data_IF_610154711842
#
_entry.id   IF_610154711842
#
_cell.length_a   1.000
_cell.length_b   1.000
_cell.length_c   1.000
_cell.angle_alpha   90.00
_cell.angle_beta   90.00
_cell.angle_gamma   90.00
#
_symmetry.space_group_name_H-M   'P 1'
#
loop_
_entity.id
_entity.type
_entity.pdbx_description
1 polymer ?
#
# COMPACT_ATOMS: atom_id res chain seq x y z
N UNK A 1 -3.26 26.88 7.81
CA UNK A 1 -2.65 27.07 5.66
C UNK A 1 -1.15 26.85 5.63
N UNK A 2 -0.66 26.27 4.79
CA UNK A 2 1.15 25.61 4.81
C UNK A 2 0.59 26.53 3.78
N UNK A 3 1.83 27.45 4.19
CA UNK A 3 2.58 28.53 2.98
C UNK A 3 3.62 27.59 1.83
N UNK A 4 3.29 28.08 0.86
CA UNK A 4 3.58 27.64 -0.21
C UNK A 4 4.95 27.98 -0.82
N UNK A 5 6.29 27.80 0.24
CA UNK A 5 7.48 27.97 0.49
C UNK A 5 7.73 26.91 -0.28
N UNK A 6 9.06 27.02 -1.38
CA UNK A 6 9.60 26.11 -1.70
C UNK A 6 10.29 25.01 -1.02
N UNK A 7 9.93 24.12 -0.53
CA UNK A 7 10.94 22.99 0.20
C UNK A 7 12.14 22.77 -0.23
N UNK A 8 13.24 23.63 -0.01
CA UNK A 8 14.38 22.81 -0.37
C UNK A 8 14.72 21.12 -0.19
N UNK A 9 14.79 20.69 -1.26
CA UNK A 9 15.34 19.34 -1.02
C UNK A 9 16.51 18.74 -0.82
N UNK A 10 17.34 18.30 0.18
CA UNK A 10 18.25 17.86 0.30
C UNK A 10 19.09 16.88 -0.81
N UNK A 11 19.26 17.08 -1.94
CA UNK A 11 19.88 16.18 -2.82
C UNK A 11 21.06 15.16 -2.36
N UNK A 12 21.42 15.20 -1.34
CA UNK A 12 22.42 14.38 -0.56
C UNK A 12 21.81 13.42 0.46
N UNK A 13 21.06 13.88 1.72
CA UNK A 13 20.09 13.76 2.21
C UNK A 13 19.69 12.08 1.51
N UNK A 14 19.29 12.61 0.24
CA UNK A 14 17.96 11.54 -0.34
C UNK A 14 18.50 10.86 -1.54
N UNK A 15 19.82 10.97 -2.08
CA UNK A 15 20.27 10.30 -3.03
C UNK A 15 20.52 8.90 -2.91
N UNK A 16 20.74 8.14 -1.57
CA UNK A 16 20.34 6.89 -1.07
C UNK A 16 19.29 6.21 -1.04
N UNK A 17 18.38 7.09 -0.63
CA UNK A 17 16.82 6.53 -0.75
C UNK A 17 15.80 6.82 -2.27
N UNK A 18 16.03 7.17 -3.21
CA UNK A 18 15.68 7.58 -4.13
C UNK A 18 15.26 6.36 -5.46
N UNK A 19 15.75 5.04 -4.83
CA UNK A 19 14.97 3.86 -5.09
C UNK A 19 13.74 3.80 -4.48
N UNK A 20 13.35 4.25 -3.24
CA UNK A 20 12.43 3.92 -2.78
C UNK A 20 10.81 4.38 -3.76
N UNK A 21 10.61 5.14 -4.60
CA UNK A 21 9.98 5.43 -5.21
C UNK A 21 10.14 5.57 -6.56
N UNK A 22 9.43 4.50 -7.47
CA UNK A 22 9.51 4.37 -8.85
C UNK A 22 8.42 4.81 -9.97
N UNK A 23 8.32 5.30 -11.04
CA UNK A 23 7.29 5.15 -11.71
C UNK A 23 7.75 4.07 -12.75
N UNK A 24 6.06 3.70 -13.02
CA UNK A 24 5.97 1.94 -13.83
C UNK A 24 5.41 1.94 -14.92
N UNK A 25 5.09 3.28 -15.66
CA UNK A 25 4.28 3.52 -17.12
C UNK A 25 3.26 4.02 -16.51
N UNK A 26 2.43 3.50 -17.26
CA UNK A 26 1.01 3.90 -17.42
C UNK A 26 -0.15 2.72 -17.36
N UNK A 27 -1.30 2.96 -16.96
CA UNK A 27 -2.15 1.72 -17.00
C UNK A 27 -2.62 0.78 -18.56
N UNK A 28 -2.68 0.17 -18.50
CA UNK A 28 -3.22 -0.07 -20.28
C UNK A 28 -4.69 -0.02 -20.27
N UNK A 29 -5.47 0.39 -19.88
CA UNK A 29 -6.77 0.60 -19.96
C UNK A 29 -7.06 1.89 -20.35
N UNK A 30 -5.86 2.91 -20.31
CA UNK A 30 -6.44 4.25 -20.58
C UNK A 30 -5.41 4.82 -21.42
N UNK A 31 -4.30 4.25 -21.23
CA UNK A 31 -3.10 5.10 -21.06
C UNK A 31 -2.46 6.01 -20.03
N UNK A 32 -2.95 7.05 -19.50
CA UNK A 32 -3.01 8.28 -19.24
C UNK A 32 -3.10 7.77 -17.74
N UNK A 33 -3.36 6.85 -16.77
CA UNK A 33 -3.71 7.21 -15.76
C UNK A 33 -1.58 6.58 -14.86
N UNK A 34 -1.19 7.33 -14.43
CA UNK A 34 0.36 7.28 -13.99
C UNK A 34 0.36 5.54 -12.82
N UNK A 35 1.73 5.03 -13.16
CA UNK A 35 1.59 3.79 -11.87
C UNK A 35 2.96 4.00 -11.18
N UNK A 36 2.50 4.05 -10.20
CA UNK A 36 4.12 4.42 -8.75
C UNK A 36 3.63 3.36 -8.13
N UNK A 37 5.27 3.17 -8.35
CA UNK A 37 5.46 1.80 -7.07
C UNK A 37 6.67 2.59 -5.44
N UNK A 38 5.83 1.95 -4.58
CA UNK A 38 7.01 2.35 -3.30
C UNK A 38 7.24 1.45 -3.05
N UNK A 39 8.31 1.25 -2.47
CA UNK A 39 9.21 -0.08 -1.80
C UNK A 39 9.03 0.47 -0.18
N UNK A 40 8.91 -0.56 0.60
CA UNK A 40 8.67 -0.11 2.01
C UNK A 40 9.94 -0.77 2.54
N UNK A 41 11.14 -1.72 1.85
CA UNK A 41 12.19 -2.63 2.34
C UNK A 41 13.01 -1.78 1.62
N UNK A 42 13.12 -0.37 0.97
CA UNK A 42 14.34 0.47 1.38
C UNK A 42 14.35 1.67 1.89
N UNK A 43 13.02 1.71 2.62
CA UNK A 43 12.70 3.25 3.42
C UNK A 43 14.26 3.39 4.20
N UNK A 44 14.54 4.72 5.26
CA UNK A 44 15.43 4.45 5.90
C UNK A 44 15.18 3.60 7.45
N UNK A 45 16.28 3.28 7.39
CA UNK A 45 16.64 1.97 9.40
C UNK A 45 16.40 3.69 10.43
N UNK A 46 15.96 3.14 11.27
CA UNK A 46 14.90 4.15 12.46
C UNK A 46 16.51 4.24 13.16
N UNK A 47 17.65 3.55 12.90
CA UNK A 47 18.94 3.66 13.64
C UNK A 47 19.67 4.81 13.06
N UNK A 48 19.53 5.16 12.23
CA UNK A 48 20.31 6.08 11.18
C UNK A 48 20.10 7.70 12.51
N UNK A 49 21.12 8.25 13.18
CA UNK A 49 21.88 9.05 13.57
C UNK A 49 21.01 10.71 12.35
N UNK A 50 19.56 11.30 12.92
CA UNK A 50 18.90 12.22 11.81
C UNK A 50 17.81 11.21 11.01
N UNK A 51 17.86 10.40 11.28
CA UNK A 51 16.08 9.52 10.58
C UNK A 51 14.53 10.27 10.52
N UNK A 52 14.34 11.07 11.75
CA UNK A 52 13.41 12.03 11.47
C UNK A 52 13.49 13.18 10.32
N UNK A 53 15.05 13.35 10.27
CA UNK A 53 15.24 14.65 9.33
C UNK A 53 15.71 14.19 7.85
N UNK A 54 15.88 12.65 7.97
CA UNK A 54 15.75 12.05 6.59
C UNK A 54 14.54 11.66 5.98
N UNK A 55 13.60 10.85 6.74
CA UNK A 55 12.30 10.72 6.42
C UNK A 55 11.49 11.65 5.98
N UNK A 56 11.35 13.29 6.50
CA UNK A 56 10.90 14.32 6.17
C UNK A 56 11.54 14.85 4.87
N UNK A 57 12.37 14.77 4.85
CA UNK A 57 13.08 15.40 3.01
C UNK A 57 12.82 14.25 2.27
N UNK A 58 12.33 12.58 2.99
CA UNK A 58 11.93 12.04 1.95
C UNK A 58 10.33 11.92 1.31
N UNK A 59 9.83 12.56 2.89
CA UNK A 59 8.53 12.86 2.30
C UNK A 59 8.53 13.89 1.51
N UNK A 60 8.93 15.13 1.73
CA UNK A 60 8.93 16.12 0.26
C UNK A 60 9.38 15.64 -0.87
N UNK A 61 10.62 14.93 -1.36
CA UNK A 61 10.86 13.96 -2.41
C UNK A 61 9.69 12.90 -3.13
N UNK A 62 9.15 12.37 -2.36
CA UNK A 62 7.99 11.35 -2.78
C UNK A 62 7.02 13.10 -2.98
N UNK A 63 6.27 13.50 -2.10
CA UNK A 63 5.29 14.93 -2.25
C UNK A 63 5.37 15.67 -3.54
N UNK A 64 6.72 15.84 -4.20
CA UNK A 64 7.37 16.93 -5.22
C UNK A 64 7.15 16.14 -6.22
N UNK A 65 7.55 14.54 -6.15
CA UNK A 65 7.14 13.91 -7.44
C UNK A 65 6.09 13.56 -7.83
N UNK A 66 4.83 13.31 -6.46
CA UNK A 66 3.46 13.20 -6.96
C UNK A 66 2.76 14.76 -7.65
N UNK A 67 3.09 15.55 -7.15
CA UNK A 67 2.88 16.84 -7.46
C UNK A 67 3.10 17.13 -8.76
N UNK A 68 4.04 16.34 -9.80
CA UNK A 68 4.25 16.81 -10.77
C UNK A 68 3.20 16.01 -11.57
N UNK A 69 2.60 14.78 -11.08
CA UNK A 69 1.73 13.43 -11.68
C UNK A 69 0.67 14.58 -11.50
N UNK A 70 0.07 15.74 -10.75
CA UNK A 70 -1.20 16.05 -10.70
C UNK A 70 -2.36 15.93 -11.43
N UNK A 71 -1.56 16.32 -12.82
CA UNK A 71 -1.80 16.63 -13.79
C UNK A 71 -2.96 15.35 -14.62
N UNK A 72 -2.58 14.20 -14.13
CA UNK A 72 -2.76 13.14 -14.33
C UNK A 72 -3.86 12.26 -13.62
N UNK A 73 -4.33 11.33 -13.42
CA UNK A 73 -4.76 10.48 -12.44
C UNK A 73 -3.84 9.57 -12.52
N UNK A 74 -3.93 8.95 -11.36
CA UNK A 74 -2.59 7.96 -11.00
C UNK A 74 -2.88 6.83 -9.64
N UNK A 75 -2.19 5.68 -9.86
CA UNK A 75 -2.11 5.08 -8.79
C UNK A 75 -0.95 4.54 -8.08
N UNK A 76 -1.30 4.56 -6.74
CA UNK A 76 0.34 4.21 -6.14
C UNK A 76 0.01 2.91 -5.38
N UNK A 77 1.18 1.86 -5.59
CA UNK A 77 1.36 0.85 -5.43
C UNK A 77 2.78 0.72 -4.25
N UNK A 78 2.00 0.43 -2.66
CA UNK A 78 3.01 0.30 -1.79
C UNK A 78 3.53 -1.06 -1.53
N UNK A 79 4.50 -1.83 -1.66
CA UNK A 79 5.46 -3.05 -1.59
C UNK A 79 5.20 -2.83 0.19
N UNK A 80 4.64 -3.33 1.01
CA UNK A 80 4.98 -3.14 2.28
C UNK A 80 5.76 -4.42 2.91
N UNK A 81 5.63 -6.07 1.87
CA UNK A 81 5.38 -7.38 3.26
C UNK A 81 7.05 -7.46 3.39
N UNK A 82 8.00 -6.71 2.54
CA UNK A 82 9.40 -7.18 2.69
C UNK A 82 9.81 -5.64 3.55
N UNK A 83 9.21 -4.63 4.54
CA UNK A 83 9.50 -3.86 5.24
C UNK A 83 9.66 -4.41 6.42
N UNK A 84 11.25 -4.12 7.19
CA UNK A 84 11.50 -4.63 8.66
C UNK A 84 10.89 -3.57 9.13
N UNK A 85 10.74 -3.86 10.64
CA UNK A 85 10.60 -3.66 11.75
C UNK A 85 11.28 -1.80 12.00
N UNK A 86 12.67 -2.13 11.98
CA UNK A 86 12.98 -1.50 12.28
C UNK A 86 13.12 -0.27 10.78
N UNK A 87 12.48 -0.40 9.75
CA UNK A 87 12.64 0.54 8.61
C UNK A 87 11.00 0.98 8.28
N UNK A 88 10.01 0.62 9.23
CA UNK A 88 8.88 0.86 8.93
C UNK A 88 8.48 1.97 9.47
N UNK A 89 7.69 3.28 9.19
CA UNK A 89 7.52 4.23 9.46
C UNK A 89 6.22 4.15 10.65
N UNK A 90 6.81 5.50 11.11
CA UNK A 90 5.77 5.44 12.74
C UNK A 90 4.28 5.89 12.32
N UNK A 91 3.52 5.71 13.41
CA UNK A 91 2.19 6.25 13.21
C UNK A 91 2.26 7.67 12.62
N UNK A 92 2.93 9.13 13.56
CA UNK A 92 3.02 10.38 13.70
C UNK A 92 3.68 10.83 12.27
N UNK A 93 4.74 9.82 11.29
CA UNK A 93 4.92 10.13 10.07
C UNK A 93 3.99 9.77 9.19
N UNK A 94 2.90 8.91 9.13
CA UNK A 94 1.94 8.77 8.26
C UNK A 94 0.61 9.53 8.74
N UNK A 95 0.58 10.25 9.70
CA UNK A 95 -0.29 11.33 9.94
C UNK A 95 -0.06 12.47 9.22
N UNK A 96 1.42 12.68 9.65
CA UNK A 96 1.95 13.89 8.76
C UNK A 96 1.85 13.80 7.18
N UNK A 97 2.16 12.30 6.64
CA UNK A 97 2.21 12.99 4.71
C UNK A 97 0.49 12.69 4.96
N UNK A 98 -0.38 12.64 5.48
CA UNK A 98 -1.87 12.69 4.86
C UNK A 98 -1.71 14.07 5.17
N UNK A 99 -1.71 14.90 6.35
CA UNK A 99 -2.32 16.01 6.87
C UNK A 99 -1.18 16.92 5.55
N UNK A 100 -0.13 16.68 5.04
CA UNK A 100 0.45 17.36 4.32
C UNK A 100 0.15 16.71 2.58
N UNK A 101 -0.19 15.89 2.40
CA UNK A 101 -0.92 15.80 0.62
C UNK A 101 -2.70 16.31 0.69
N UNK A 102 -2.27 17.48 -0.41
CA UNK A 102 -3.24 18.64 -0.76
C UNK A 102 -3.96 17.63 -1.24
N UNK A 103 -5.61 18.66 -1.61
CA UNK A 103 -6.98 18.11 -1.49
C UNK A 103 -6.30 17.09 -3.36
N UNK A 104 -5.58 18.53 -4.18
CA UNK A 104 -5.41 17.51 -5.36
C UNK A 104 -4.93 16.49 -5.76
N UNK A 105 -3.86 15.77 -4.86
CA UNK A 105 -2.80 14.63 -5.34
C UNK A 105 -4.25 13.65 -4.43
N UNK A 106 -4.98 14.10 -3.54
CA UNK A 106 -5.94 13.15 -3.02
C UNK A 106 -6.93 13.20 -3.81
N UNK A 107 -7.12 13.88 -5.15
CA UNK A 107 -8.82 13.78 -5.88
C UNK A 107 -8.30 12.92 -7.12
N UNK A 108 -6.78 13.28 -7.94
CA UNK A 108 -6.52 12.30 -8.67
C UNK A 108 -6.09 10.86 -8.62
N UNK A 109 -5.72 10.21 -7.15
CA UNK A 109 -5.32 9.55 -7.09
C UNK A 109 -6.69 8.58 -7.50
N UNK A 110 -6.53 7.31 -7.64
CA UNK A 110 -7.07 6.16 -8.61
C UNK A 110 -7.71 5.63 -7.11
N UNK A 111 -6.08 4.75 -7.15
CA UNK A 111 -6.46 3.66 -6.53
C UNK A 111 -4.84 3.61 -5.41
N UNK A 112 -5.04 2.98 -4.13
CA UNK A 112 -3.33 2.68 -3.43
C UNK A 112 -3.71 1.19 -3.27
N UNK A 113 -3.02 0.80 -3.88
CA UNK A 113 -2.54 -1.02 -3.49
C UNK A 113 -1.67 -0.74 -2.65
N UNK A 114 -1.89 -1.21 -1.20
CA UNK A 114 -0.88 -1.84 -0.07
C UNK A 114 -0.69 -3.24 -0.61
N UNK A 115 0.50 -3.67 -0.90
CA UNK A 115 0.96 -5.25 -1.08
C UNK A 115 1.61 -5.99 0.12
N UNK A 116 0.98 -7.03 0.17
CA UNK A 116 1.78 -7.48 1.74
C UNK A 116 1.46 -6.86 2.73
N UNK A 117 0.01 -6.23 3.21
CA UNK A 117 -0.02 -5.69 4.42
C UNK A 117 -0.14 -6.47 5.34
N UNK A 118 0.46 -6.11 6.60
CA UNK A 118 1.11 -6.61 7.40
C UNK A 118 -0.33 -6.14 8.88
N UNK A 119 -0.69 -6.94 9.67
CA UNK A 119 -1.75 -6.83 11.19
C UNK A 119 -1.40 -5.28 11.27
N UNK A 120 -0.13 -5.12 11.89
CA UNK A 120 -0.19 -3.42 12.18
C UNK A 120 -0.87 -2.53 10.91
N UNK A 121 -0.12 -2.77 9.85
CA UNK A 121 -0.63 -1.46 9.25
C UNK A 121 -1.78 -1.59 8.95
N UNK A 122 -2.54 -2.52 8.85
CA UNK A 122 -3.99 -2.37 8.73
C UNK A 122 -4.54 -2.06 10.02
N UNK A 123 -4.48 -2.55 11.31
CA UNK A 123 -4.39 -1.50 12.57
C UNK A 123 -4.58 -0.33 12.20
N UNK A 124 -3.51 0.61 11.92
CA UNK A 124 -3.23 1.54 11.62
C UNK A 124 -4.05 2.46 10.62
N UNK A 125 -3.88 1.92 9.46
CA UNK A 125 -5.03 2.08 8.37
C UNK A 125 -6.34 1.82 9.27
N UNK A 126 -7.09 1.44 9.55
CA UNK A 126 -8.32 1.43 10.47
C UNK A 126 -8.21 2.60 11.48
N UNK A 127 -7.45 2.40 11.88
CA UNK A 127 -7.44 3.57 13.39
C UNK A 127 -7.63 4.79 12.65
N UNK A 128 -6.72 5.09 11.82
CA UNK A 128 -6.70 6.54 10.97
C UNK A 128 -7.95 6.86 9.91
N UNK A 129 -8.99 5.95 10.06
CA UNK A 129 -9.84 6.35 9.69
C UNK A 129 -10.90 7.21 9.94
N UNK A 130 -11.14 7.99 11.36
CA UNK A 130 -11.57 8.88 11.41
C UNK A 130 -11.17 10.48 10.77
N UNK A 131 -9.89 10.36 10.34
CA UNK A 131 -9.13 11.20 9.47
C UNK A 131 -9.19 11.25 8.24
N UNK A 132 -9.52 10.09 7.62
CA UNK A 132 -9.67 10.18 6.05
C UNK A 132 -10.64 10.37 5.63
N UNK A 133 -11.16 10.70 4.61
CA UNK A 133 -12.06 10.66 4.03
C UNK A 133 -12.81 9.81 3.28
N UNK A 134 -14.10 9.35 3.81
CA UNK A 134 -14.54 8.52 3.66
C UNK A 134 -14.30 7.58 1.78
N UNK A 135 -14.52 8.45 1.17
CA UNK A 135 -13.76 8.58 -0.46
C UNK A 135 -12.44 8.63 -0.57
N UNK A 136 -11.61 9.12 0.24
CA UNK A 136 -10.00 8.46 0.37
C UNK A 136 -9.98 6.99 0.58
N UNK A 137 -10.68 6.85 1.18
CA UNK A 137 -10.32 5.27 2.71
C UNK A 137 -10.52 4.25 1.67
N UNK A 138 -12.58 4.56 0.33
CA UNK A 138 -12.11 3.59 -0.54
C UNK A 138 -11.19 3.14 -1.33
N UNK A 139 -10.02 4.02 -1.75
CA UNK A 139 -9.21 4.19 -2.59
C UNK A 139 -8.44 2.58 -2.25
N UNK A 140 -8.24 2.42 -1.21
CA UNK A 140 -6.81 1.46 -0.16
C UNK A 140 -7.49 0.23 -0.74
N UNK A 141 -6.69 -0.30 -1.53
CA UNK A 141 -7.09 -1.85 -1.75
C UNK A 141 -5.73 -2.77 -1.51
N UNK A 142 -6.21 -3.89 -0.64
CA UNK A 142 -5.28 -4.32 -0.09
C UNK A 142 -5.07 -6.00 -0.90
N UNK A 143 -3.72 -6.24 -1.29
CA UNK A 143 -3.30 -7.53 -1.99
C UNK A 143 -2.72 -8.16 -1.55
N UNK A 144 -2.80 -9.33 -0.95
CA UNK A 144 -1.73 -10.65 -0.39
C UNK A 144 -1.01 -11.25 -1.02
N UNK A 145 -0.90 -11.33 -2.08
CA UNK A 145 0.02 -11.74 -3.33
C UNK A 145 0.25 -10.71 -4.89
N UNK A 146 1.55 -11.35 -5.31
CA UNK A 146 1.98 -10.91 -6.35
C UNK A 146 1.04 -11.14 -7.54
N UNK A 147 0.81 -12.32 -7.55
CA UNK A 147 -0.98 -12.80 -8.52
C UNK A 147 -2.04 -12.04 -8.78
N UNK A 148 -2.29 -11.36 -7.23
CA UNK A 148 -3.28 -10.13 -6.96
C UNK A 148 -3.17 -8.75 -7.89
N UNK A 149 -1.67 -8.91 -7.59
CA UNK A 149 -1.26 -7.49 -8.43
C UNK A 149 -1.36 -7.65 -9.81
N UNK A 150 -0.80 -8.79 -10.30
CA UNK A 150 -0.95 -8.91 -11.87
C UNK A 150 -1.53 -9.05 -12.40
N UNK A 151 -2.72 -9.39 -11.93
CA UNK A 151 -4.18 -9.30 -12.41
C UNK A 151 -4.39 -8.03 -12.86
N UNK A 152 -4.10 -6.80 -11.74
CA UNK A 152 -4.28 -5.10 -12.54
C UNK A 152 -3.54 -4.25 -12.69
N UNK A 153 -1.97 -5.08 -12.87
CA UNK A 153 -0.86 -4.87 -13.47
C UNK A 153 0.12 -5.30 -13.93
N UNK A 154 0.23 -5.84 -15.90
CA UNK A 154 0.93 -6.64 -16.26
C UNK A 154 2.66 -6.48 -15.74
N UNK A 155 3.29 -7.54 -15.16
CA UNK A 155 4.41 -7.71 -14.36
C UNK A 155 5.91 -6.95 -15.30
N UNK A 156 5.83 -6.80 -16.50
CA UNK A 156 6.53 -6.63 -17.17
C UNK A 156 7.15 -4.84 -17.29
N UNK A 157 5.84 -3.76 -16.42
CA UNK A 157 6.34 -2.57 -16.12
C UNK A 157 6.58 -2.48 -14.57
N UNK A 158 6.58 -3.37 -13.68
CA UNK A 158 6.92 -2.99 -12.64
C UNK A 158 7.93 -3.92 -12.36
N UNK A 159 9.24 -3.69 -11.59
CA UNK A 159 10.45 -4.38 -10.97
C UNK A 159 10.46 -4.32 -9.76
N UNK A 160 10.06 -5.49 -9.27
CA UNK A 160 9.44 -6.11 -8.41
C UNK A 160 11.09 -6.81 -7.54
N UNK A 161 11.87 -6.01 -6.13
CA UNK A 161 12.82 -6.62 -6.32
C UNK A 161 12.53 -8.11 -5.41
N UNK A 162 13.53 -8.68 -5.07
CA UNK A 162 13.60 -10.51 -5.31
C UNK A 162 13.24 -10.54 -3.28
N UNK A 163 13.78 -9.37 -2.68
CA UNK A 163 13.17 -9.87 -1.30
C UNK A 163 11.77 -9.92 -1.28
N UNK A 164 11.02 -8.75 -2.03
CA UNK A 164 9.52 -9.22 -2.30
C UNK A 164 8.79 -10.34 -2.67
N UNK A 165 9.77 -10.83 -3.92
CA UNK A 165 8.98 -12.18 -4.42
C UNK A 165 9.08 -12.71 -3.51
N UNK A 166 10.44 -13.20 -2.58
CA UNK A 166 10.91 -14.10 -1.61
C UNK A 166 9.84 -13.80 -0.23
N UNK A 167 9.46 -12.69 -0.55
CA UNK A 167 8.39 -12.43 0.79
C UNK A 167 6.66 -13.37 0.50
N UNK A 168 6.20 -12.77 -0.83
CA UNK A 168 5.28 -13.53 -1.41
C UNK A 168 4.87 -14.70 -1.52
N UNK A 169 5.90 -15.72 -1.50
CA UNK A 169 5.92 -17.36 -1.11
C UNK A 169 5.28 -17.51 0.50
N UNK A 170 5.60 -16.48 1.12
CA UNK A 170 5.61 -16.56 2.17
C UNK A 170 3.92 -16.02 3.18
N UNK A 171 3.74 -14.93 2.62
CA UNK A 171 1.72 -14.25 2.01
C UNK A 171 0.95 -15.39 1.70
N UNK A 172 1.86 -15.83 0.38
CA UNK A 172 0.89 -17.21 -0.32
C UNK A 172 0.39 -18.33 0.33
N UNK A 173 1.45 -18.82 0.91
CA UNK A 173 0.75 -19.93 1.97
C UNK A 173 -0.11 -19.62 3.22
N UNK A 174 0.20 -18.50 3.89
CA UNK A 174 -0.57 -17.67 4.53
C UNK A 174 -2.33 -17.45 4.41
N UNK A 175 -2.35 -17.31 2.85
CA UNK A 175 -3.75 -16.92 2.42
C UNK A 175 -3.95 -17.71 1.78
N UNK A 176 -3.35 -19.35 1.47
CA UNK A 176 -4.33 -20.18 1.31
C UNK A 176 -4.88 -21.01 2.14
N UNK A 177 -4.03 -20.89 3.50
CA UNK A 177 -4.22 -21.82 4.60
C UNK A 177 -5.64 -21.40 5.09
N UNK A 178 -5.08 -19.40 5.34
CA UNK A 178 -6.60 -18.99 5.76
C UNK A 178 -7.93 -19.26 5.03
N UNK A 179 -7.81 -19.21 3.73
CA UNK A 179 -8.98 -19.27 2.63
C UNK A 179 -9.41 -20.46 3.02
N UNK A 180 -8.40 -21.62 3.00
CA UNK A 180 -8.59 -22.89 2.98
C UNK A 180 -9.16 -23.43 4.55
N UNK A 181 -8.95 -22.63 5.52
CA UNK A 181 -9.88 -22.68 7.01
C UNK A 181 -11.37 -21.92 6.79
N UNK A 182 -11.49 -20.88 5.95
CA UNK A 182 -12.66 -20.40 6.05
C UNK A 182 -13.81 -21.55 5.07
N UNK A 183 -13.09 -21.43 3.67
CA UNK A 183 -14.01 -22.49 3.02
C UNK A 183 -14.28 -23.82 3.74
N UNK A 184 -13.75 -23.92 4.35
CA UNK A 184 -14.12 -25.72 5.16
C UNK A 184 -14.82 -25.55 6.03
N UNK A 185 -15.11 -24.03 7.11
CA UNK A 185 -16.32 -23.70 7.90
C UNK A 185 -17.27 -23.24 7.44
N UNK A 186 -17.71 -22.74 6.22
CA UNK A 186 -18.35 -22.40 5.48
C UNK A 186 -19.27 -23.56 5.19
N UNK A 187 -18.50 -24.81 4.37
CA UNK A 187 -19.32 -26.08 3.70
C UNK A 187 -19.71 -26.82 5.23
N UNK A 188 -19.10 -27.12 6.18
CA UNK A 188 -19.72 -27.24 7.64
C UNK A 188 -20.74 -26.79 7.52
N UNK A 189 -20.97 -25.28 7.52
CA UNK A 189 -22.77 -24.91 8.00
C UNK A 189 -23.29 -24.98 7.27
N UNK A 190 -22.89 -25.36 5.62
CA UNK A 190 -24.05 -25.48 4.98
C UNK A 190 -24.32 -26.86 5.37
N UNK A 191 -23.75 -27.75 5.03
CA UNK A 191 -23.74 -28.95 5.52
C UNK A 191 -24.64 -29.69 6.45
N UNK A 192 -24.42 -28.81 7.85
CA UNK A 192 -25.58 -28.52 9.24
C UNK A 192 -26.98 -28.60 8.79
N UNK A 193 -26.95 -27.06 7.73
CA UNK A 193 -28.15 -26.50 7.22
C UNK A 193 -28.92 -27.35 6.77
N UNK A 194 -28.46 -28.35 5.59
CA UNK A 194 -29.17 -28.88 4.75
C UNK A 194 -29.54 -30.20 6.03
N UNK A 195 -29.04 -31.10 6.59
CA UNK A 195 -29.35 -32.02 7.47
C UNK A 195 -30.62 -31.36 8.60
N UNK A 196 -30.80 -30.27 8.84
CA UNK A 196 -31.50 -29.84 10.04
C UNK A 196 -32.55 -29.26 8.71
N UNK A 197 -32.66 -29.42 7.86
CA UNK A 197 -33.97 -28.76 7.13
C UNK A 197 -34.47 -30.20 7.04
N UNK A 198 -34.13 -31.30 6.21
CA UNK A 198 -34.66 -32.62 6.15
C UNK A 198 -35.13 -33.19 7.18
N UNK A 199 -34.48 -32.73 8.74
CA UNK A 199 -35.23 -33.29 9.59
C UNK A 199 -36.14 -32.89 9.96
N UNK A 200 -36.61 -31.87 9.38
CA UNK A 200 -37.95 -30.40 10.09
C UNK A 200 -39.10 -30.64 8.76
N UNK A 201 -38.78 -31.16 8.00
CA UNK A 201 -39.56 -31.79 6.22
C UNK A 201 -40.24 -32.99 6.69
N UNK A 202 -39.79 -33.99 7.63
CA UNK A 202 -40.36 -35.08 7.71
C UNK A 202 -40.95 -35.15 8.81
N UNK A 203 -41.08 -34.30 10.11
CA UNK A 203 -42.12 -34.20 10.83
C UNK A 203 -43.57 -33.29 11.06
#
# INVERSE_FOLDING_TARGET
MIDNTPVNIDAKTISPFKSVITSAGTLHEDNQTIVIAIYGCWLPDHRLREYRYIMDQLFYYVYHKLEKLVTNDYVLIYFHGATPKHRTPDLKFLRKCYQMINFRLRKNLRSVYVVHPTRWLRTIIALSRPFFSKKFYHKINYLYTIAELERQFPRNRLSIPATIEQTDWLYSQKYDRHNASINRSIAQSISRSMVNNEDESAA
#
